data_IF_678275242877
#
_entry.id   IF_678275242877
#
_cell.length_a   1.000
_cell.length_b   1.000
_cell.length_c   1.000
_cell.angle_alpha   90.00
_cell.angle_beta   90.00
_cell.angle_gamma   90.00
#
_symmetry.space_group_name_H-M   'P 1'
#
loop_
_entity.id
_entity.type
_entity.pdbx_description
1 polymer ?
#
# COMPACT_ATOMS: atom_id res chain seq x y z
N UNK A 1 31.43 -19.60 13.91
CA UNK A 1 31.30 -19.29 13.00
C UNK A 1 29.88 -19.57 12.42
N UNK A 2 28.62 -19.26 12.32
CA UNK A 2 27.36 -19.65 11.74
C UNK A 2 27.20 -18.85 10.49
N UNK A 3 27.50 -19.22 9.63
CA UNK A 3 27.47 -18.20 7.94
C UNK A 3 25.68 -18.57 7.80
N UNK A 4 25.32 -17.27 8.45
CA UNK A 4 23.65 -16.61 8.20
C UNK A 4 23.96 -16.60 6.96
N UNK A 5 23.76 -17.13 5.69
CA UNK A 5 23.53 -16.25 4.30
C UNK A 5 21.60 -16.43 4.93
N UNK A 6 21.64 -15.10 5.17
CA UNK A 6 20.53 -14.38 5.25
C UNK A 6 20.16 -14.81 3.70
N UNK A 7 18.95 -15.78 3.24
CA UNK A 7 18.23 -16.23 2.22
C UNK A 7 17.79 -14.92 1.31
N UNK A 8 18.19 -14.95 -0.09
CA UNK A 8 17.13 -13.73 -0.29
C UNK A 8 15.99 -13.46 -0.40
N UNK A 9 15.63 -12.30 -0.14
CA UNK A 9 13.55 -11.76 -0.25
C UNK A 9 12.92 -12.86 -1.39
N UNK A 10 11.89 -13.63 -0.67
CA UNK A 10 11.00 -13.95 -1.97
C UNK A 10 10.20 -13.34 -2.04
N UNK A 11 9.64 -12.48 -3.19
CA UNK A 11 8.59 -12.18 -3.56
C UNK A 11 7.20 -12.54 -3.87
N UNK A 12 6.14 -12.53 -2.59
CA UNK A 12 5.15 -13.06 -2.92
C UNK A 12 3.80 -12.60 -3.74
N UNK A 13 3.96 -11.10 -3.24
CA UNK A 13 3.01 -10.24 -3.93
C UNK A 13 3.57 -9.47 -4.95
N UNK A 14 3.17 -8.87 -6.25
CA UNK A 14 3.85 -8.27 -6.97
C UNK A 14 2.54 -7.47 -7.93
N UNK A 15 1.35 -6.50 -7.73
CA UNK A 15 0.20 -6.85 -8.33
C UNK A 15 0.13 -5.52 -8.62
N UNK A 16 -0.42 -5.01 -9.55
CA UNK A 16 -0.92 -3.56 -10.19
C UNK A 16 -2.48 -3.45 -10.74
N UNK A 17 -3.07 -2.96 -10.10
CA UNK A 17 -4.24 -2.75 -11.03
C UNK A 17 -4.67 -1.53 -10.89
N UNK A 18 -4.99 -0.70 -12.63
CA UNK A 18 -5.79 0.35 -12.97
C UNK A 18 -6.68 -0.05 -13.02
N UNK A 19 -7.42 1.59 -12.21
CA UNK A 19 -8.62 1.94 -12.35
C UNK A 19 -8.70 2.69 -13.51
N UNK A 20 -10.26 1.98 -14.15
CA UNK A 20 -10.33 2.70 -15.97
C UNK A 20 -10.96 4.81 -15.38
N UNK A 21 -10.34 5.46 -15.86
CA UNK A 21 -11.05 6.57 -16.16
C UNK A 21 -11.96 6.68 -16.13
N UNK A 22 -13.14 6.22 -16.59
CA UNK A 22 -14.13 6.61 -16.61
C UNK A 22 -15.24 5.87 -15.70
N UNK A 23 -14.23 5.13 -14.48
CA UNK A 23 -14.51 4.93 -13.22
C UNK A 23 -14.01 5.90 -11.84
N UNK A 24 -13.45 6.91 -12.47
CA UNK A 24 -13.16 7.46 -11.27
C UNK A 24 -10.65 7.88 -11.28
N UNK A 25 -10.96 6.89 -12.35
CA UNK A 25 -9.36 6.56 -12.31
C UNK A 25 -8.51 6.37 -11.21
N UNK A 26 -6.77 5.87 -11.60
CA UNK A 26 -6.03 5.59 -10.27
C UNK A 26 -5.45 4.27 -10.43
N UNK A 27 -4.22 4.07 -9.49
CA UNK A 27 -3.89 2.75 -9.96
C UNK A 27 -3.70 2.08 -8.33
N UNK A 28 -3.68 0.76 -8.00
CA UNK A 28 -3.71 -0.04 -6.81
C UNK A 28 -2.55 -0.97 -7.26
N UNK A 29 -1.53 -0.50 -6.08
CA UNK A 29 -0.40 -1.52 -6.49
C UNK A 29 -0.23 -2.09 -4.73
N UNK A 30 0.10 -3.70 -5.24
CA UNK A 30 0.25 -4.56 -3.51
C UNK A 30 1.57 -5.03 -3.47
N UNK A 31 2.28 -4.80 -3.17
CA UNK A 31 3.98 -5.43 -3.04
C UNK A 31 4.28 -6.60 -1.63
N UNK A 32 4.72 -7.60 -1.60
CA UNK A 32 5.04 -8.03 -0.38
C UNK A 32 5.74 -8.68 -0.86
N UNK A 33 6.96 -9.10 0.12
CA UNK A 33 8.45 -10.09 0.16
C UNK A 33 8.19 -10.15 1.87
N UNK A 34 8.93 -12.11 1.67
CA UNK A 34 8.93 -12.80 3.01
C UNK A 34 10.60 -13.09 2.48
N UNK A 35 10.74 -14.04 4.38
CA UNK A 35 11.74 -14.64 4.08
C UNK A 35 11.31 -15.82 3.76
N UNK A 36 12.54 -17.01 3.86
CA UNK A 36 12.33 -18.39 3.32
C UNK A 36 11.43 -19.42 3.69
N UNK A 37 11.09 -18.17 5.44
CA UNK A 37 10.04 -19.43 6.61
C UNK A 37 8.85 -18.46 6.26
N UNK A 38 8.66 -18.07 5.35
CA UNK A 38 7.08 -17.04 5.53
C UNK A 38 7.06 -16.02 6.54
N UNK A 39 8.20 -15.05 7.07
CA UNK A 39 7.88 -13.95 7.99
C UNK A 39 7.95 -13.38 7.08
N UNK A 40 7.03 -12.17 6.96
CA UNK A 40 7.02 -10.77 6.56
C UNK A 40 7.84 -9.91 6.85
N UNK A 41 8.57 -9.45 5.41
CA UNK A 41 10.03 -8.55 5.32
C UNK A 41 9.57 -7.03 4.88
N UNK A 42 9.74 -6.98 3.99
CA UNK A 42 8.67 -5.43 3.35
C UNK A 42 7.00 -5.82 2.65
N UNK A 43 6.86 -4.61 2.67
CA UNK A 43 4.88 -4.56 2.35
C UNK A 43 5.23 -3.30 1.50
N UNK A 44 4.40 -2.64 0.48
CA UNK A 44 4.25 -1.37 0.24
C UNK A 44 2.64 -1.76 -0.70
N UNK A 45 1.51 -0.92 0.12
CA UNK A 45 0.29 -1.04 -0.23
C UNK A 45 -0.46 0.54 -1.03
N UNK A 46 -0.83 0.67 -2.18
CA UNK A 46 -0.87 2.10 -2.44
C UNK A 46 -1.90 2.15 -3.09
N UNK A 47 -2.50 3.56 -3.16
CA UNK A 47 -3.85 3.87 -3.99
C UNK A 47 -3.39 5.30 -4.35
N UNK A 48 -3.36 5.20 -5.73
CA UNK A 48 -2.43 6.74 -6.60
C UNK A 48 -3.83 6.54 -7.81
N UNK A 49 -3.95 7.93 -7.16
CA UNK A 49 -4.70 8.95 -8.39
C UNK A 49 -4.48 10.62 -8.21
N UNK A 50 -3.82 10.70 -9.22
CA UNK A 50 -3.14 12.13 -9.42
C UNK A 50 -4.31 13.47 -9.23
N UNK A 51 -6.03 12.24 -9.75
CA UNK A 51 -7.20 13.60 -10.06
C UNK A 51 -7.03 13.95 -8.13
N UNK A 52 -6.95 13.01 -8.08
CA UNK A 52 -7.39 13.35 -6.14
C UNK A 52 -6.64 14.62 -5.28
N UNK A 53 -5.11 14.05 -5.71
CA UNK A 53 -4.37 14.69 -5.23
C UNK A 53 -2.47 14.56 -5.90
N UNK A 54 -1.97 15.96 -5.92
CA UNK A 54 -0.50 15.61 -6.56
C UNK A 54 0.61 15.18 -5.64
N UNK A 55 0.36 15.36 -4.15
CA UNK A 55 1.11 15.44 -3.25
C UNK A 55 1.60 13.48 -3.10
N UNK A 56 2.76 13.63 -2.42
CA UNK A 56 3.13 12.25 -2.73
C UNK A 56 3.24 11.78 -3.65
N UNK A 57 3.81 12.14 -4.88
CA UNK A 57 3.43 11.48 -6.36
C UNK A 57 1.99 10.84 -6.76
N UNK A 58 1.19 11.28 -6.23
CA UNK A 58 -0.27 11.42 -6.54
C UNK A 58 -1.01 9.98 -5.71
N UNK A 59 -0.06 9.63 -4.55
CA UNK A 59 -0.55 8.70 -3.48
C UNK A 59 -1.75 9.24 -2.32
N UNK A 60 -2.77 8.89 -2.43
CA UNK A 60 -3.92 9.15 -2.07
C UNK A 60 -4.11 8.59 -0.66
N UNK A 61 -3.73 7.06 -0.70
CA UNK A 61 -3.60 6.46 0.62
C UNK A 61 -2.19 5.10 0.64
N UNK A 62 -1.94 5.04 1.58
CA UNK A 62 -0.78 3.77 1.35
C UNK A 62 -0.21 3.57 2.55
N UNK A 63 0.34 2.40 2.42
CA UNK A 63 0.60 1.22 4.11
C UNK A 63 2.15 1.20 3.61
N UNK A 64 3.31 1.26 3.93
CA UNK A 64 3.79 0.12 3.97
C UNK A 64 5.12 0.49 5.35
N UNK A 65 5.98 -0.22 5.22
CA UNK A 65 7.06 -1.06 6.43
C UNK A 65 8.62 -0.07 6.34
N UNK A 66 8.52 0.72 5.14
CA UNK A 66 9.92 1.01 4.62
C UNK A 66 10.53 2.55 6.20
N UNK A 67 11.54 2.29 5.97
CA UNK A 67 12.03 3.62 6.95
C UNK A 67 11.81 2.30 8.43
N UNK A 68 11.78 1.15 8.46
CA UNK A 68 12.04 0.65 9.93
C UNK A 68 10.58 0.45 10.76
N UNK A 69 9.84 1.19 10.50
CA UNK A 69 8.96 1.14 11.06
C UNK A 69 7.42 1.19 10.02
N UNK A 70 6.15 0.25 10.68
CA UNK A 70 4.95 0.59 9.81
C UNK A 70 4.30 1.94 9.71
N UNK A 71 3.72 2.21 8.77
CA UNK A 71 3.45 3.66 8.37
C UNK A 71 2.60 3.79 7.61
N UNK A 72 1.14 4.65 8.01
CA UNK A 72 -0.11 5.13 6.98
C UNK A 72 0.88 6.26 6.32
N UNK A 73 0.65 6.55 5.05
CA UNK A 73 0.29 7.70 3.82
C UNK A 73 -0.47 7.99 3.48
N UNK A 74 -1.13 9.13 3.92
CA UNK A 74 -2.54 9.60 3.74
C UNK A 74 -2.75 11.29 3.00
N UNK A 75 -2.91 11.63 2.12
CA UNK A 75 -2.46 12.71 1.24
C UNK A 75 -1.68 13.43 1.49
N UNK A 76 -0.08 13.22 1.49
CA UNK A 76 1.20 13.61 1.65
C UNK A 76 1.20 13.59 3.29
N UNK A 77 0.38 13.03 4.03
CA UNK A 77 0.60 13.02 5.78
C UNK A 77 1.04 11.62 5.77
N UNK A 78 2.07 11.28 6.93
CA UNK A 78 2.78 10.68 7.07
C UNK A 78 2.37 10.33 8.30
N UNK A 79 2.19 9.01 9.28
CA UNK A 79 1.96 8.81 10.91
C UNK A 79 2.33 7.08 11.22
N UNK A 80 3.02 6.66 12.31
CA UNK A 80 2.75 5.61 12.25
C UNK A 80 2.06 5.09 13.02
N UNK A 81 1.72 3.38 12.60
CA UNK A 81 0.48 2.68 12.83
C UNK A 81 1.03 1.52 14.12
N UNK A 82 -0.05 1.04 14.62
CA UNK A 82 -0.13 -0.22 15.51
C UNK A 82 -0.42 -1.17 14.70
N UNK A 83 0.87 -1.91 13.66
CA UNK A 83 0.83 -2.94 13.11
C UNK A 83 0.49 -4.81 13.93
N UNK A 84 -0.82 -5.21 13.48
CA UNK A 84 -1.05 -5.76 14.13
C UNK A 84 -1.07 -7.45 13.12
N UNK A 85 -1.52 -7.58 12.00
CA UNK A 85 -0.80 -8.70 11.03
C UNK A 85 -1.01 -8.01 9.79
N UNK A 86 -0.74 -8.25 8.77
CA UNK A 86 -0.42 -8.30 7.34
C UNK A 86 -1.99 -8.23 6.55
N UNK A 87 -2.98 -9.33 6.90
CA UNK A 87 -4.19 -9.33 6.65
C UNK A 87 -5.09 -8.23 7.18
N UNK A 88 -4.69 -7.64 8.78
CA UNK A 88 -5.66 -6.74 9.10
C UNK A 88 -5.43 -5.31 8.31
N UNK A 89 -4.33 -5.09 8.22
CA UNK A 89 -3.78 -4.00 7.68
C UNK A 89 -4.05 -3.75 5.87
N UNK A 90 -3.94 -5.22 5.41
CA UNK A 90 -4.68 -5.33 3.92
C UNK A 90 -6.35 -4.64 3.81
N UNK A 91 -7.06 -5.36 4.65
CA UNK A 91 -8.31 -5.36 4.71
C UNK A 91 -8.84 -3.37 5.32
N UNK A 92 -7.73 -2.72 6.01
CA UNK A 92 -7.66 -1.70 6.05
C UNK A 92 -8.05 -0.87 5.39
N UNK A 93 -6.51 -1.08 4.52
CA UNK A 93 -6.04 -0.44 2.93
C UNK A 93 -7.09 -0.21 2.24
N UNK A 94 -7.72 -1.50 2.19
CA UNK A 94 -9.09 -1.51 0.92
C UNK A 94 -10.46 -1.37 1.25
N UNK A 95 -10.49 -0.52 2.40
CA UNK A 95 -12.03 -0.23 2.88
C UNK A 95 -11.59 1.23 2.99
N UNK A 96 -10.37 1.72 3.28
CA UNK A 96 -10.06 3.70 3.17
C UNK A 96 -9.68 3.59 1.67
N UNK A 97 -9.17 2.63 0.60
CA UNK A 97 -9.25 3.29 -0.72
C UNK A 97 -10.41 3.31 -1.33
N UNK A 98 -11.23 2.68 -1.59
CA UNK A 98 -12.59 2.79 -1.70
C UNK A 98 -13.37 3.67 -0.89
N UNK A 99 -13.23 4.05 0.10
CA UNK A 99 -13.95 5.07 0.85
C UNK A 99 -13.02 6.83 0.06
N UNK A 100 -12.05 6.92 -0.79
CA UNK A 100 -11.68 7.77 -1.08
C UNK A 100 -12.03 7.94 -2.41
N UNK A 101 -12.01 6.50 -2.98
CA UNK A 101 -12.39 6.59 -4.36
C UNK A 101 -14.09 6.81 -4.78
N UNK A 102 -14.95 6.42 -4.20
CA UNK A 102 -16.32 6.61 -4.23
C UNK A 102 -16.62 7.73 -3.96
N UNK A 103 -15.86 8.37 -2.64
CA UNK A 103 -15.97 9.88 -2.98
C UNK A 103 -15.61 11.13 -3.40
N UNK A 104 -14.63 10.79 -4.35
CA UNK A 104 -14.42 11.57 -5.54
C UNK A 104 -15.10 11.08 -6.61
N UNK A 105 -15.62 10.15 -7.18
CA UNK A 105 -16.77 9.83 -7.60
C UNK A 105 -18.05 10.70 -7.58
N UNK A 106 -18.65 10.68 -6.26
CA UNK A 106 -19.71 11.51 -6.09
C UNK A 106 -19.64 12.98 -5.97
N UNK A 107 -18.16 13.30 -5.87
CA UNK A 107 -18.38 14.69 -6.50
C UNK A 107 -18.04 15.33 -7.73
N UNK A 108 -17.54 14.53 -8.57
CA UNK A 108 -17.59 14.27 -10.05
C UNK A 108 -18.64 13.81 -11.03
N UNK A 109 -19.65 13.28 -10.32
CA UNK A 109 -20.77 13.27 -11.42
C UNK A 109 -21.83 13.93 -10.92
#
# INVERSE_FOLDING_TARGET
>A
MKNNKSKEPIVLIDEQHTIPRKTGNGILRYFMTTDSNGCLLRYSLAYINSNITMVDNGRVIGYDNDHNYHHRHCMGAVEPINFISYQELLNQFEQEWRTFHEKYKQRND
#
